data_IF_347024803905
#
_entry.id   IF_347024803905
#
_cell.length_a   1.000
_cell.length_b   1.000
_cell.length_c   1.000
_cell.angle_alpha   90.00
_cell.angle_beta   90.00
_cell.angle_gamma   90.00
#
_symmetry.space_group_name_H-M   'P 1'
#
loop_
_entity.id
_entity.type
_entity.pdbx_description
1 polymer ?
#
# COMPACT_ATOMS: atom_id res chain seq x y z
N UNK A 1 -14.04 -21.22 5.23
CA UNK A 1 -13.63 -20.27 4.98
C UNK A 1 -12.32 -20.66 4.02
N UNK A 2 -11.88 -19.45 3.29
CA UNK A 2 -10.59 -19.82 2.52
C UNK A 2 -9.85 -18.80 2.75
N UNK A 3 -8.81 -18.87 3.68
CA UNK A 3 -7.44 -17.32 3.92
C UNK A 3 -6.78 -17.68 3.11
N UNK A 4 -6.21 -16.56 2.08
CA UNK A 4 -5.51 -16.66 1.09
C UNK A 4 -4.23 -15.41 2.02
N UNK A 5 -3.06 -15.98 1.97
CA UNK A 5 -1.65 -15.39 2.27
C UNK A 5 -0.79 -15.59 1.27
N UNK A 6 -0.23 -14.61 0.98
CA UNK A 6 0.75 -14.48 0.21
C UNK A 6 1.71 -13.54 0.27
N UNK A 7 3.13 -13.63 0.30
CA UNK A 7 4.14 -12.25 0.26
C UNK A 7 3.99 -11.34 -1.31
N UNK A 8 3.76 -11.98 -2.66
CA UNK A 8 3.49 -12.02 -3.95
C UNK A 8 2.53 -10.80 -4.11
N UNK A 9 1.33 -10.66 -3.22
CA UNK A 9 0.54 -9.72 -4.08
C UNK A 9 0.23 -8.74 -4.14
N UNK A 10 1.61 -8.25 -4.70
CA UNK A 10 2.10 -7.14 -5.51
C UNK A 10 1.84 -7.17 -7.14
N UNK A 11 1.87 -8.17 -7.56
CA UNK A 11 1.19 -8.71 -9.25
C UNK A 11 0.39 -10.17 -9.58
N UNK A 12 -0.81 -9.79 -9.61
CA UNK A 12 -1.41 -11.67 -10.16
C UNK A 12 -2.35 -12.18 -10.04
N UNK A 13 -3.00 -11.86 -8.72
CA UNK A 13 -4.37 -11.89 -8.24
C UNK A 13 -5.23 -11.08 -7.99
N UNK A 14 -6.45 -10.60 -8.39
CA UNK A 14 -7.60 -10.21 -8.74
C UNK A 14 -8.71 -10.92 -7.71
N UNK A 15 -8.96 -10.40 -6.37
CA UNK A 15 -10.24 -11.26 -5.73
C UNK A 15 -11.58 -10.06 -6.28
N UNK A 16 -11.93 -9.93 -6.69
CA UNK A 16 -13.52 -8.87 -6.91
C UNK A 16 -14.56 -9.41 -5.85
N UNK A 17 -15.21 -8.48 -5.86
CA UNK A 17 -16.36 -8.34 -5.11
C UNK A 17 -16.54 -9.18 -4.07
N UNK A 18 -17.35 -10.44 -3.23
CA UNK A 18 -17.70 -11.24 -2.27
C UNK A 18 -16.25 -11.93 -2.12
N UNK A 19 -14.99 -12.65 -3.26
CA UNK A 19 -14.11 -13.00 -2.97
C UNK A 19 -13.53 -12.24 -2.12
N UNK A 20 -13.63 -10.73 -1.95
CA UNK A 20 -12.45 -10.14 -1.05
C UNK A 20 -13.40 -9.07 -0.02
N UNK A 21 -13.72 -8.99 0.92
CA UNK A 21 -14.40 -8.36 1.86
C UNK A 21 -13.28 -7.43 2.64
N UNK A 22 -12.05 -8.33 2.32
CA UNK A 22 -11.17 -7.72 3.78
C UNK A 22 -9.52 -7.94 3.22
N UNK A 23 -8.47 -7.03 3.86
CA UNK A 23 -7.42 -7.50 3.70
C UNK A 23 -6.89 -6.74 4.38
N UNK A 24 -5.29 -7.87 4.57
CA UNK A 24 -4.45 -6.96 5.73
C UNK A 24 -3.27 -7.04 5.50
N UNK A 25 -2.88 -5.59 5.66
CA UNK A 25 -1.39 -5.22 5.24
C UNK A 25 -0.29 -5.60 6.78
N UNK A 26 0.54 -6.20 6.34
CA UNK A 26 1.08 -6.74 7.82
C UNK A 26 2.27 -5.85 7.55
N UNK A 27 3.04 -5.20 7.08
CA UNK A 27 3.86 -4.17 6.72
C UNK A 27 3.39 -3.01 5.67
N UNK A 28 4.37 -2.10 5.55
CA UNK A 28 4.55 -0.96 4.35
C UNK A 28 5.17 -1.57 3.24
N UNK A 29 4.32 -1.44 2.13
CA UNK A 29 5.28 -2.32 0.65
C UNK A 29 6.30 -1.58 0.67
N UNK A 30 7.49 -1.17 1.01
CA UNK A 30 8.86 -0.63 0.83
C UNK A 30 9.28 -1.39 -0.08
N UNK A 31 10.06 -0.86 -1.08
CA UNK A 31 10.30 -1.48 -2.30
C UNK A 31 12.20 -2.18 -1.44
N UNK A 32 12.43 -3.64 -2.12
CA UNK A 32 13.56 -4.09 -1.25
C UNK A 32 15.11 -3.26 -1.55
N UNK A 33 16.04 -2.82 -0.72
CA UNK A 33 17.18 -2.37 -0.37
C UNK A 33 18.09 -3.22 -0.12
N UNK A 34 17.82 -4.82 -0.43
CA UNK A 34 19.10 -5.48 -1.43
C UNK A 34 19.16 -5.08 -2.59
N UNK A 35 18.09 -5.36 -3.40
CA UNK A 35 18.28 -4.75 -4.92
C UNK A 35 19.62 -3.33 -4.45
N UNK A 36 20.06 -3.84 -6.02
CA UNK A 36 21.29 -2.72 -6.10
C UNK A 36 20.62 -1.63 -6.96
N UNK A 37 19.79 -1.49 -7.80
CA UNK A 37 19.10 -0.43 -8.55
C UNK A 37 18.52 0.35 -7.68
N UNK A 38 17.20 -0.18 -7.02
CA UNK A 38 16.28 0.30 -6.16
C UNK A 38 17.58 0.99 -4.42
N UNK A 39 18.39 0.78 -4.63
CA UNK A 39 19.28 0.97 -3.17
C UNK A 39 20.38 2.60 -3.66
N UNK A 40 20.68 1.95 -5.13
CA UNK A 40 21.31 3.05 -5.47
C UNK A 40 20.59 4.40 -6.27
N UNK A 41 19.35 3.98 -6.05
CA UNK A 41 18.10 4.98 -6.37
C UNK A 41 18.10 5.54 -5.30
N UNK A 42 17.71 4.80 -4.30
CA UNK A 42 17.12 5.69 -2.80
C UNK A 42 18.01 6.31 -1.91
N UNK A 43 19.65 6.16 -2.40
CA UNK A 43 20.96 7.02 -1.58
C UNK A 43 21.08 7.61 -2.64
N UNK A 44 20.64 8.57 -4.09
CA UNK A 44 21.30 8.69 -4.66
C UNK A 44 20.53 10.92 -4.44
N UNK A 45 20.72 11.29 -3.04
CA UNK A 45 20.19 12.38 -2.20
C UNK A 45 18.51 12.25 -2.35
N UNK A 46 18.29 13.63 -2.00
CA UNK A 46 17.01 14.04 -0.99
C UNK A 46 16.03 13.60 -2.60
N UNK A 47 15.85 13.60 -3.94
CA UNK A 47 14.96 12.93 -4.85
C UNK A 47 14.71 11.58 -4.68
N UNK A 48 15.86 10.62 -4.66
CA UNK A 48 15.93 9.18 -4.36
C UNK A 48 15.17 8.76 -3.48
N UNK A 49 15.54 9.29 -2.32
CA UNK A 49 14.35 9.47 -1.09
C UNK A 49 12.73 9.29 -0.57
N UNK A 50 12.96 10.76 -1.97
CA UNK A 50 11.33 10.76 -2.22
C UNK A 50 10.71 10.00 -2.93
N UNK A 51 11.41 9.58 -3.89
CA UNK A 51 10.78 8.49 -5.33
C UNK A 51 10.63 7.19 -4.41
N UNK A 52 11.20 6.73 -3.53
CA UNK A 52 10.94 5.56 -2.72
C UNK A 52 9.97 5.63 -2.04
N UNK A 53 9.89 6.74 -0.78
CA UNK A 53 8.57 6.85 -0.29
C UNK A 53 7.23 7.15 -1.13
N UNK A 54 7.10 7.85 -2.09
CA UNK A 54 6.21 7.93 -3.28
C UNK A 54 5.90 6.45 -3.61
N UNK A 55 6.95 5.58 -4.14
CA UNK A 55 6.26 4.12 -4.54
C UNK A 55 5.80 3.30 -3.42
N UNK A 56 6.22 3.52 -2.39
CA UNK A 56 5.53 3.09 -1.21
C UNK A 56 4.32 3.25 -1.51
N UNK A 57 3.97 4.86 -1.07
CA UNK A 57 2.22 5.15 -1.31
C UNK A 57 1.41 4.65 -2.49
N UNK A 58 2.28 4.49 -3.93
CA UNK A 58 1.33 4.12 -5.01
C UNK A 58 1.12 2.20 -4.59
N UNK A 59 2.49 1.47 -3.91
CA UNK A 59 1.52 0.04 -3.94
C UNK A 59 0.76 0.40 -2.67
N UNK A 60 0.70 0.95 -1.73
CA UNK A 60 -0.50 0.86 -0.88
C UNK A 60 -2.28 1.11 -0.84
N UNK A 61 -1.58 2.07 -2.11
CA UNK A 61 -3.26 2.46 -2.85
C UNK A 61 -3.32 1.75 -3.78
N UNK A 62 -2.36 1.35 -4.47
CA UNK A 62 -2.78 -0.15 -5.60
C UNK A 62 -3.41 -1.08 -4.56
N UNK A 63 -2.83 -1.53 -3.57
CA UNK A 63 -2.97 -2.76 -2.87
C UNK A 63 -4.91 -2.58 -2.15
N UNK A 64 -5.09 -0.76 -1.81
CA UNK A 64 -6.96 -0.66 -1.32
C UNK A 64 -7.49 -0.76 -2.57
N UNK A 65 -6.82 -0.15 -4.11
CA UNK A 65 -7.99 -0.04 -4.87
C UNK A 65 -7.98 -1.23 -5.51
N UNK A 66 -7.44 -3.05 -4.93
CA UNK A 66 -7.53 -4.18 -5.53
C UNK A 66 -9.08 -4.64 -4.59
N UNK A 67 -9.27 -4.38 -3.61
CA UNK A 67 -10.39 -4.63 -2.77
C UNK A 67 -11.94 -3.35 -3.17
N UNK A 68 -11.45 -1.97 -3.26
CA UNK A 68 -12.56 -1.53 -3.70
C UNK A 68 -12.76 -0.80 -4.69
N UNK A 69 -13.37 -1.36 -6.30
CA UNK A 69 -13.32 -1.02 -7.51
C UNK A 69 -13.78 0.13 -8.02
N UNK A 70 -15.14 0.38 -7.52
CA UNK A 70 -16.25 1.54 -7.74
C UNK A 70 -16.53 2.36 -6.25
N UNK A 71 -17.64 3.02 -6.84
CA UNK A 71 -18.60 3.81 -5.72
C UNK A 71 -19.19 3.11 -4.69
N UNK A 72 -19.49 2.33 -5.38
CA UNK A 72 -20.61 1.17 -4.79
C UNK A 72 -19.45 -0.17 -4.40
N UNK A 73 -18.74 -0.61 -4.13
CA UNK A 73 -18.03 -1.09 -3.93
C UNK A 73 -17.88 -1.08 -2.53
N UNK A 74 -17.61 -2.06 -1.72
CA UNK A 74 -17.15 -2.07 -0.23
C UNK A 74 -16.33 -2.72 0.49
N UNK A 75 -15.09 -2.75 1.20
CA UNK A 75 -14.65 -3.75 2.06
C UNK A 75 -13.52 -3.20 2.69
N UNK A 76 -12.48 -3.34 3.52
CA UNK A 76 -11.97 -3.02 4.53
C UNK A 76 -10.41 -3.38 4.17
N UNK A 77 -9.57 -2.46 4.60
CA UNK A 77 -8.18 -2.33 4.26
C UNK A 77 -7.66 -2.66 5.65
N UNK A 78 -6.99 -3.58 6.53
CA UNK A 78 -6.37 -3.47 7.96
C UNK A 78 -4.88 -3.47 7.68
N UNK A 79 -4.37 -2.05 8.41
CA UNK A 79 -3.09 -1.68 8.00
C UNK A 79 -2.22 -2.33 9.15
N UNK A 80 -1.40 -3.21 9.56
CA UNK A 80 -0.71 -3.49 10.70
C UNK A 80 0.45 -3.46 10.53
N UNK A 81 1.09 -1.87 10.68
CA UNK A 81 2.18 -1.75 10.56
C UNK A 81 2.05 -0.73 11.71
N UNK A 82 2.88 -0.35 12.58
CA UNK A 82 3.06 0.70 14.20
C UNK A 82 3.62 2.08 13.12
N UNK A 83 4.24 1.68 12.01
CA UNK A 83 5.34 2.94 10.94
C UNK A 83 4.08 3.79 10.11
N UNK A 84 3.12 2.97 9.79
CA UNK A 84 1.70 3.83 9.34
C UNK A 84 1.93 5.01 9.71
N UNK A 85 1.33 5.24 10.64
CA UNK A 85 0.59 6.53 11.14
C UNK A 85 1.71 7.58 10.84
N UNK A 86 3.36 7.25 11.51
CA UNK A 86 4.00 8.55 10.92
C UNK A 86 4.19 8.58 9.25
N UNK A 87 4.18 7.02 9.15
CA UNK A 87 4.21 7.19 7.16
C UNK A 87 3.37 7.83 6.52
N UNK A 88 2.05 7.93 6.68
CA UNK A 88 0.91 8.66 6.31
C UNK A 88 1.04 10.02 6.93
N UNK A 89 1.16 10.55 7.86
CA UNK A 89 1.36 12.09 8.46
C UNK A 89 2.72 12.89 8.00
N UNK A 90 3.58 12.07 7.44
CA UNK A 90 4.69 12.73 5.96
C UNK A 90 4.39 12.75 4.91
N UNK A 91 3.72 11.70 4.59
CA UNK A 91 3.22 11.40 3.00
C UNK A 91 1.60 11.98 2.86
N UNK A 92 0.71 12.51 3.63
CA UNK A 92 -0.72 12.78 3.84
C UNK A 92 -1.15 13.56 2.08
N UNK A 93 -0.41 14.40 2.22
CA UNK A 93 -0.18 15.00 0.70
C UNK A 93 -0.48 14.48 -0.38
N UNK A 94 0.26 13.11 -0.67
CA UNK A 94 0.95 11.53 -1.68
C UNK A 94 -0.22 11.00 -2.35
N UNK A 95 -1.37 11.17 -0.69
CA UNK A 95 -2.46 9.81 -0.95
C UNK A 95 -3.51 10.91 -1.94
N UNK A 96 -4.20 10.21 -2.47
CA UNK A 96 -5.53 10.19 -3.22
C UNK A 96 -6.49 10.99 -1.99
N UNK A 97 -7.81 12.10 -2.20
CA UNK A 97 -8.33 12.34 -1.15
C UNK A 97 -9.13 11.29 -0.57
N UNK A 98 -9.72 10.25 -1.70
CA UNK A 98 -10.46 9.02 -1.19
C UNK A 98 -9.75 8.37 -0.12
N UNK A 99 -8.32 7.82 -0.69
CA UNK A 99 -8.04 7.27 0.87
C UNK A 99 -7.54 7.66 2.13
N UNK A 100 -7.28 9.44 1.65
CA UNK A 100 -7.61 10.07 3.06
C UNK A 100 -8.39 9.89 4.15
N UNK A 101 -9.49 9.98 3.82
CA UNK A 101 -11.03 10.47 3.52
C UNK A 101 -11.43 8.83 4.53
N UNK A 102 -10.92 7.74 3.73
CA UNK A 102 -11.41 6.72 4.26
C UNK A 102 -10.42 5.86 5.27
N UNK A 103 -9.79 6.48 5.85
CA UNK A 103 -8.91 6.19 7.11
C UNK A 103 -9.51 6.46 8.70
N UNK A 104 -10.00 5.09 9.25
CA UNK A 104 -10.06 5.00 10.62
C UNK A 104 -9.06 4.92 11.50
N UNK A 105 -8.59 5.41 12.32
CA UNK A 105 -8.02 4.93 13.66
C UNK A 105 -8.28 4.26 14.67
#
# INVERSE_FOLDING_TARGET
PLVLISPSFGRGVDLFDERARFQIVVKLPFMDLGDKQTAKRRWSGKGGERWYTLQTVRALVQMAGRIVRSADDHGVTYILDSRFERFFKQMRKDFPPWFTEAIVW
#
